data_IF_028369294304
#
_entry.id   IF_028369294304
#
_cell.length_a   1.000
_cell.length_b   1.000
_cell.length_c   1.000
_cell.angle_alpha   90.00
_cell.angle_beta   90.00
_cell.angle_gamma   90.00
#
_symmetry.space_group_name_H-M   'P 1'
#
loop_
_entity.id
_entity.type
_entity.pdbx_description
1 polymer ?
#
# COMPACT_ATOMS: atom_id res chain seq x y z
N UNK A 1 -35.26 -25.87 -27.94
CA UNK A 1 -34.93 -25.65 -29.05
C UNK A 1 -34.34 -24.16 -29.66
N UNK A 2 -33.77 -24.51 -30.68
CA UNK A 2 -32.50 -23.52 -31.39
C UNK A 2 -31.79 -22.70 -30.14
N UNK A 3 -30.62 -22.96 -30.63
CA UNK A 3 -29.25 -22.34 -30.43
C UNK A 3 -29.43 -20.83 -32.00
N UNK A 4 -28.62 -19.99 -31.32
CA UNK A 4 -28.09 -19.82 -32.26
C UNK A 4 -26.21 -18.92 -31.70
N UNK A 5 -25.42 -18.86 -32.16
CA UNK A 5 -24.14 -18.23 -32.26
C UNK A 5 -23.91 -18.10 -33.02
N UNK A 6 -23.09 -16.68 -32.68
CA UNK A 6 -22.58 -16.07 -34.02
C UNK A 6 -20.89 -15.55 -33.56
N UNK A 7 -19.97 -16.12 -34.24
CA UNK A 7 -18.10 -15.61 -33.82
C UNK A 7 -18.37 -14.95 -35.21
N UNK A 8 -17.12 -13.97 -35.15
CA UNK A 8 -16.44 -13.54 -36.70
C UNK A 8 -15.33 -13.44 -36.21
N UNK A 9 -14.25 -14.30 -36.78
CA UNK A 9 -12.81 -14.07 -36.95
C UNK A 9 -12.49 -13.25 -38.20
N UNK A 10 -11.90 -12.23 -37.96
CA UNK A 10 -10.64 -11.69 -39.47
C UNK A 10 -9.33 -12.20 -39.37
N UNK A 11 -8.93 -12.37 -40.42
CA UNK A 11 -7.55 -12.88 -40.68
C UNK A 11 -6.58 -12.16 -40.80
N UNK A 12 -4.95 -12.39 -40.23
CA UNK A 12 -4.30 -11.86 -40.71
C UNK A 12 -3.44 -11.84 -41.59
N UNK A 13 -2.91 -10.87 -42.15
CA UNK A 13 -1.93 -11.23 -43.78
C UNK A 13 -0.23 -11.09 -43.21
N UNK A 14 0.36 -11.79 -43.21
CA UNK A 14 2.08 -11.52 -43.61
C UNK A 14 2.50 -11.56 -44.58
N UNK A 15 3.10 -10.29 -45.45
CA UNK A 15 3.86 -10.01 -46.70
C UNK A 15 5.44 -10.30 -46.55
N UNK A 16 5.81 -11.20 -46.86
CA UNK A 16 7.58 -11.06 -46.79
C UNK A 16 7.98 -10.66 -48.12
N UNK A 17 8.84 -9.68 -48.45
CA UNK A 17 9.84 -9.76 -49.72
C UNK A 17 11.14 -9.78 -49.40
N UNK A 18 11.72 -10.81 -49.69
CA UNK A 18 13.16 -10.91 -50.00
C UNK A 18 13.90 -10.12 -51.08
N UNK A 19 14.81 -9.59 -50.18
CA UNK A 19 16.16 -8.81 -51.62
C UNK A 19 17.36 -8.80 -51.37
N UNK A 20 18.08 -9.13 -52.22
CA UNK A 20 19.53 -9.64 -52.24
C UNK A 20 20.16 -8.73 -53.04
N UNK A 21 21.51 -8.64 -53.17
CA UNK A 21 22.14 -7.96 -53.88
C UNK A 21 23.64 -7.52 -53.57
N UNK A 22 24.62 -7.62 -54.47
CA UNK A 22 25.76 -7.29 -54.58
C UNK A 22 26.76 -7.45 -55.96
N UNK A 23 28.17 -7.03 -55.88
CA UNK A 23 28.98 -6.47 -55.42
C UNK A 23 30.46 -5.92 -56.06
N UNK A 24 30.80 -4.94 -55.50
CA UNK A 24 32.01 -4.19 -55.61
C UNK A 24 32.35 -3.38 -56.53
N UNK A 25 33.54 -2.86 -56.99
CA UNK A 25 34.92 -3.23 -56.12
C UNK A 25 35.65 -1.66 -55.87
N UNK A 26 36.52 -1.91 -54.95
CA UNK A 26 37.83 -1.28 -54.56
C UNK A 26 38.07 0.30 -54.95
N UNK A 27 38.68 0.88 -54.16
CA UNK A 27 39.66 2.01 -54.40
C UNK A 27 40.17 2.46 -52.74
N UNK A 28 41.54 2.61 -52.22
CA UNK A 28 42.01 3.15 -50.99
C UNK A 28 42.28 4.45 -50.79
N UNK A 29 42.47 5.04 -49.66
CA UNK A 29 43.40 5.94 -48.89
C UNK A 29 43.41 6.20 -47.60
N UNK A 30 44.23 6.70 -46.82
CA UNK A 30 44.70 6.70 -45.44
C UNK A 30 44.06 7.51 -44.51
N UNK A 31 44.43 6.79 -43.30
CA UNK A 31 45.01 7.59 -42.13
C UNK A 31 43.54 8.17 -40.66
N UNK A 32 43.40 7.96 -40.00
CA UNK A 32 42.62 8.61 -38.49
C UNK A 32 42.04 7.94 -37.33
N UNK A 33 42.86 7.71 -36.83
CA UNK A 33 42.80 7.22 -35.33
C UNK A 33 42.11 8.07 -34.72
N UNK A 34 41.05 7.22 -33.74
CA UNK A 34 39.81 7.49 -32.86
C UNK A 34 39.39 6.14 -31.81
N UNK A 35 40.07 6.58 -30.80
CA UNK A 35 39.86 5.67 -29.74
C UNK A 35 38.55 5.66 -29.45
N UNK A 36 37.74 4.52 -29.18
CA UNK A 36 36.51 4.39 -28.61
C UNK A 36 35.85 4.62 -27.37
N UNK A 37 35.42 5.78 -27.47
CA UNK A 37 35.35 6.44 -26.32
C UNK A 37 34.39 5.70 -25.42
N UNK A 38 34.54 4.73 -24.56
CA UNK A 38 33.29 4.23 -23.54
C UNK A 38 32.72 5.07 -22.89
N UNK A 39 31.23 4.80 -23.44
CA UNK A 39 30.52 5.18 -22.84
C UNK A 39 30.76 4.99 -20.94
N UNK A 40 30.38 5.77 -19.69
CA UNK A 40 30.34 6.00 -18.85
C UNK A 40 28.88 4.39 -18.73
N UNK A 41 29.63 3.47 -18.36
CA UNK A 41 28.90 2.73 -17.85
C UNK A 41 27.85 2.79 -16.69
N UNK A 42 26.02 3.02 -17.31
CA UNK A 42 25.31 3.56 -16.39
C UNK A 42 25.42 2.56 -15.04
N UNK A 43 25.99 2.57 -14.48
CA UNK A 43 25.85 1.59 -13.28
C UNK A 43 24.24 1.47 -13.19
N UNK A 44 23.87 0.26 -13.08
CA UNK A 44 22.12 -0.05 -13.06
C UNK A 44 22.21 0.29 -11.71
N UNK A 45 21.02 0.70 -11.02
CA UNK A 45 20.38 0.80 -9.64
C UNK A 45 20.53 -0.65 -9.51
N UNK A 46 21.31 -1.10 -7.96
CA UNK A 46 21.07 -2.14 -7.83
C UNK A 46 19.58 -2.69 -7.61
N UNK A 47 19.41 -4.26 -8.39
CA UNK A 47 17.81 -4.17 -8.23
C UNK A 47 17.56 -4.68 -7.10
N UNK A 48 16.16 -4.52 -6.56
CA UNK A 48 15.63 -4.33 -5.19
C UNK A 48 15.35 -5.68 -4.94
N UNK A 49 15.74 -6.07 -3.60
CA UNK A 49 15.44 -7.94 -3.56
C UNK A 49 14.33 -8.06 -3.21
N UNK A 50 13.71 -8.68 -4.28
CA UNK A 50 12.34 -9.34 -4.57
C UNK A 50 11.44 -9.46 -2.99
N UNK A 51 12.87 -10.14 -2.43
CA UNK A 51 12.07 -11.14 -0.88
C UNK A 51 12.04 -9.82 0.16
N UNK A 52 12.37 -8.64 0.19
CA UNK A 52 12.00 -7.54 1.07
C UNK A 52 11.22 -6.44 0.67
N UNK A 53 10.36 -5.82 1.13
CA UNK A 53 9.57 -4.65 1.14
C UNK A 53 10.20 -3.43 0.27
N UNK A 54 9.95 -2.87 -0.80
CA UNK A 54 10.53 -1.53 -0.99
C UNK A 54 10.97 -0.43 0.35
N UNK A 55 11.56 0.26 0.26
CA UNK A 55 11.97 0.98 0.42
C UNK A 55 11.88 1.35 2.26
N UNK A 56 11.79 -0.19 2.59
CA UNK A 56 11.42 -0.56 4.17
C UNK A 56 13.07 -1.21 4.77
N UNK A 57 13.59 -0.24 5.42
CA UNK A 57 14.69 -0.45 6.12
C UNK A 57 14.53 -1.71 7.24
N UNK A 58 16.08 -2.54 7.61
CA UNK A 58 15.97 -3.42 7.92
C UNK A 58 15.36 -3.73 9.60
N UNK A 59 15.53 -2.63 10.32
CA UNK A 59 14.72 -2.57 11.36
C UNK A 59 13.15 -2.65 11.20
N UNK A 60 12.41 -2.25 10.74
CA UNK A 60 11.18 -2.48 10.05
C UNK A 60 11.13 -4.08 9.47
N UNK A 61 11.64 -4.13 8.92
CA UNK A 61 11.99 -5.56 7.82
C UNK A 61 11.79 -6.87 9.11
N UNK A 62 12.42 -6.46 9.78
CA UNK A 62 12.51 -7.67 11.10
C UNK A 62 11.88 -7.69 11.71
N UNK A 63 10.47 -6.65 11.94
CA UNK A 63 9.07 -6.93 12.74
C UNK A 63 7.91 -7.09 11.96
N UNK A 64 8.45 -7.70 10.50
CA UNK A 64 7.35 -8.43 9.38
C UNK A 64 7.37 -9.68 10.08
N UNK A 65 6.45 -10.03 10.22
CA UNK A 65 5.89 -12.09 10.96
C UNK A 65 6.26 -13.11 9.66
N UNK A 66 7.23 -13.24 9.51
CA UNK A 66 7.83 -14.52 8.82
C UNK A 66 6.68 -15.26 7.99
N UNK A 67 5.41 -15.69 8.78
CA UNK A 67 4.18 -15.81 8.55
C UNK A 67 2.78 -15.09 7.53
N UNK A 68 3.36 -13.57 7.33
CA UNK A 68 2.79 -13.01 6.97
C UNK A 68 3.01 -12.78 5.13
N UNK A 69 1.58 -13.03 4.85
CA UNK A 69 1.47 -13.37 3.31
C UNK A 69 0.94 -12.24 2.35
N UNK A 70 0.79 -10.87 3.72
CA UNK A 70 -0.02 -9.46 3.13
C UNK A 70 0.43 -8.84 3.72
N UNK A 71 1.19 -7.35 2.88
CA UNK A 71 1.27 -6.46 4.00
C UNK A 71 1.01 -5.35 3.39
N UNK A 72 0.65 -4.19 4.45
CA UNK A 72 0.03 -2.67 3.21
C UNK A 72 1.15 -1.90 3.84
N UNK A 73 1.49 -1.28 3.05
CA UNK A 73 2.83 -0.08 3.44
C UNK A 73 2.36 1.48 3.64
N UNK A 74 2.41 1.87 4.52
CA UNK A 74 1.99 3.52 4.01
C UNK A 74 3.18 4.31 4.30
N UNK A 75 3.87 5.06 3.32
CA UNK A 75 4.74 5.91 2.73
C UNK A 75 4.09 7.40 2.77
N UNK A 76 4.86 7.70 4.11
CA UNK A 76 4.35 9.31 4.24
C UNK A 76 5.50 10.09 4.04
N UNK A 77 5.28 11.09 3.45
CA UNK A 77 6.23 12.12 2.07
C UNK A 77 7.29 12.89 3.75
N UNK A 78 7.10 13.27 4.84
CA UNK A 78 8.19 13.34 5.62
C UNK A 78 7.36 13.41 7.38
N UNK A 79 8.10 13.58 7.85
CA UNK A 79 8.31 13.52 9.33
C UNK A 79 6.53 14.76 10.18
N UNK A 80 6.71 15.62 9.08
CA UNK A 80 5.74 16.53 9.64
C UNK A 80 4.84 17.00 8.25
N UNK A 81 4.32 15.99 7.22
CA UNK A 81 3.44 15.77 6.59
C UNK A 81 2.07 15.51 6.48
N UNK A 82 1.27 15.47 6.03
CA UNK A 82 -0.21 14.89 6.32
C UNK A 82 0.22 13.53 4.68
N UNK A 83 1.00 14.19 4.28
CA UNK A 83 0.50 13.19 3.03
C UNK A 83 1.22 12.06 2.81
N UNK A 84 0.36 11.34 2.19
CA UNK A 84 1.30 9.53 2.04
C UNK A 84 0.82 8.58 0.97
N UNK A 85 1.37 8.09 0.30
CA UNK A 85 1.29 6.89 -0.34
C UNK A 85 1.07 5.16 0.28
N UNK A 86 -0.35 4.51 0.31
CA UNK A 86 -0.20 3.74 0.51
C UNK A 86 -0.61 2.23 -0.68
N UNK A 87 0.32 1.09 -0.47
CA UNK A 87 0.69 0.59 -1.30
C UNK A 87 0.65 -1.27 -0.74
N UNK A 88 -0.40 -1.86 -1.74
CA UNK A 88 -0.88 -3.15 -0.69
C UNK A 88 0.02 -4.39 -1.56
N UNK A 89 0.83 -4.89 -0.85
CA UNK A 89 1.78 -6.57 -1.38
C UNK A 89 0.96 -7.46 -0.94
N UNK A 90 1.35 -8.76 -2.03
CA UNK A 90 1.02 -9.94 -1.31
C UNK A 90 2.38 -10.83 -1.74
N UNK A 91 2.55 -12.10 -1.06
CA UNK A 91 3.50 -13.24 -0.84
C UNK A 91 3.25 -13.62 -1.99
N UNK A 92 4.00 -14.01 -2.71
CA UNK A 92 4.50 -14.87 -4.23
C UNK A 92 5.05 -15.62 -3.78
N UNK A 93 5.28 -17.20 -3.24
CA UNK A 93 6.29 -17.97 -2.55
C UNK A 93 7.55 -17.23 -1.77
N UNK A 94 8.83 -16.69 -1.68
CA UNK A 94 9.47 -15.95 -0.97
C UNK A 94 9.79 -14.62 -1.85
N UNK A 95 8.49 -14.09 -2.37
CA UNK A 95 8.84 -12.62 -3.44
C UNK A 95 7.74 -11.97 -2.91
N UNK A 96 7.87 -10.82 -2.63
CA UNK A 96 6.57 -9.39 -2.26
C UNK A 96 6.40 -8.98 -3.90
N UNK A 97 5.20 -9.10 -4.19
CA UNK A 97 4.17 -8.83 -5.23
C UNK A 97 3.52 -7.44 -5.40
N UNK A 98 3.58 -6.15 -5.36
CA UNK A 98 3.19 -5.03 -5.33
C UNK A 98 1.47 -5.19 -6.32
N UNK A 99 0.17 -5.17 -5.32
CA UNK A 99 -0.68 -5.83 -6.20
C UNK A 99 -1.84 -4.01 -6.33
N UNK A 100 -1.69 -3.11 -5.42
CA UNK A 100 -2.28 -2.13 -5.67
C UNK A 100 -1.51 -0.93 -5.11
N UNK A 101 -1.97 0.49 -5.46
CA UNK A 101 -1.35 2.03 -4.71
C UNK A 101 -2.62 3.12 -4.55
N UNK A 102 -2.60 3.77 -3.94
CA UNK A 102 -3.63 4.72 -3.48
C UNK A 102 -2.91 5.77 -2.82
N UNK A 103 -3.64 7.23 -2.85
CA UNK A 103 -2.93 8.18 -2.32
C UNK A 103 -3.38 7.99 -0.79
N UNK A 104 -3.04 8.42 0.49
CA UNK A 104 -3.68 8.65 1.96
C UNK A 104 -3.49 9.31 2.48
N UNK A 105 -4.15 9.98 3.51
CA UNK A 105 -3.52 10.87 4.58
C UNK A 105 -3.02 10.34 5.91
N UNK A 106 -2.22 10.59 6.68
CA UNK A 106 -1.85 10.12 7.82
C UNK A 106 -2.28 11.22 9.22
N UNK A 107 -1.76 11.14 10.38
CA UNK A 107 -2.11 12.15 11.32
C UNK A 107 -1.21 13.91 10.60
N UNK A 108 -2.41 14.71 10.85
CA UNK A 108 -2.10 16.26 10.42
C UNK A 108 -0.58 16.62 10.50
N UNK A 109 -0.18 16.06 12.02
CA UNK A 109 1.46 16.55 12.23
C UNK A 109 2.78 15.32 11.96
N UNK A 110 2.04 14.94 11.01
CA UNK A 110 2.87 13.74 10.67
C UNK A 110 3.17 12.39 11.29
N UNK A 111 4.06 12.04 11.77
CA UNK A 111 4.59 10.90 12.13
C UNK A 111 5.36 10.76 13.59
N UNK A 112 5.13 9.69 14.32
CA UNK A 112 5.93 9.65 15.66
C UNK A 112 6.26 8.03 16.12
N UNK A 113 7.85 8.08 16.10
CA UNK A 113 7.95 6.74 16.87
C UNK A 113 7.20 6.31 18.67
N UNK A 114 7.18 7.79 18.83
CA UNK A 114 6.80 7.75 20.21
C UNK A 114 5.23 8.50 20.11
N UNK A 115 3.87 7.74 20.18
CA UNK A 115 2.72 8.18 19.85
C UNK A 115 2.15 8.78 21.23
N UNK A 116 1.76 9.59 21.11
CA UNK A 116 0.64 9.89 22.29
C UNK A 116 -0.62 10.42 22.13
N UNK A 117 -1.77 10.35 23.18
CA UNK A 117 -3.23 10.62 22.70
C UNK A 117 -2.93 12.30 23.19
N UNK A 118 -3.55 12.76 21.34
CA UNK A 118 -3.76 14.13 21.05
C UNK A 118 -2.30 14.92 20.28
N UNK A 119 -1.53 13.62 20.21
CA UNK A 119 -0.59 14.56 19.80
C UNK A 119 -0.73 14.82 17.54
N UNK A 120 -2.03 14.51 17.46
CA UNK A 120 -2.35 14.16 15.82
C UNK A 120 -0.96 13.94 15.03
N UNK A 121 -0.35 12.56 15.94
CA UNK A 121 0.36 12.03 14.46
C UNK A 121 0.21 10.53 14.71
N UNK A 122 0.45 10.42 13.75
CA UNK A 122 0.29 8.54 13.20
C UNK A 122 1.76 7.88 13.80
N UNK A 123 1.25 6.74 14.89
CA UNK A 123 2.12 6.39 14.96
C UNK A 123 3.20 5.25 13.90
N UNK A 124 4.45 5.06 14.00
CA UNK A 124 5.61 4.74 12.96
C UNK A 124 5.64 3.00 13.88
N UNK A 125 5.86 1.54 12.69
CA UNK A 125 5.88 0.56 12.89
C UNK A 125 5.44 -0.20 12.12
N UNK A 126 5.11 -1.51 12.91
CA UNK A 126 4.48 -2.76 12.39
C UNK A 126 3.39 -3.02 13.00
N UNK A 127 2.29 -3.24 12.66
CA UNK A 127 1.02 -3.88 13.49
C UNK A 127 0.06 -4.48 12.14
N UNK A 128 -0.62 -5.23 13.25
CA UNK A 128 -1.60 -6.54 12.43
C UNK A 128 -2.83 -5.23 12.30
N UNK A 129 -2.98 -5.59 11.11
CA UNK A 129 -4.67 -5.58 10.67
C UNK A 129 -6.03 -6.71 11.03
N UNK A 130 -6.03 -6.91 12.08
CA UNK A 130 -7.41 -8.36 12.62
C UNK A 130 -8.44 -7.81 12.31
N UNK A 131 -9.04 -6.71 12.88
CA UNK A 131 -10.42 -6.93 12.60
C UNK A 131 -10.95 -5.45 12.08
N UNK A 132 -12.00 -5.45 11.20
CA UNK A 132 -12.84 -4.25 10.68
C UNK A 132 -14.15 -3.90 10.98
N UNK A 133 -15.07 -3.11 10.65
CA UNK A 133 -16.23 -2.63 10.79
C UNK A 133 -16.65 -1.45 10.14
N UNK A 134 -17.75 -0.49 10.90
CA UNK A 134 -17.80 0.54 10.12
C UNK A 134 -19.76 0.60 10.47
N UNK A 135 -20.37 2.09 9.64
CA UNK A 135 -21.61 2.43 9.96
C UNK A 135 -22.99 1.51 9.07
N UNK A 136 -21.85 1.09 7.90
CA UNK A 136 -22.38 0.43 6.55
C UNK A 136 -22.30 -1.01 7.22
N UNK A 137 -23.01 -1.69 5.95
CA UNK A 137 -23.36 -3.03 5.64
C UNK A 137 -21.98 -3.46 5.36
N UNK A 138 -21.55 -4.64 5.83
CA UNK A 138 -20.31 -5.43 5.44
C UNK A 138 -20.26 -5.34 4.00
N UNK A 139 -19.07 -5.03 3.20
CA UNK A 139 -18.99 -4.58 1.63
C UNK A 139 -18.17 -6.13 1.25
N UNK A 140 -18.48 -7.25 1.61
CA UNK A 140 -17.87 -8.60 1.95
C UNK A 140 -16.44 -8.72 2.49
N UNK A 141 -16.11 -8.65 3.37
CA UNK A 141 -15.35 -8.63 4.40
C UNK A 141 -14.51 -9.97 4.47
N UNK A 142 -13.32 -10.06 4.44
CA UNK A 142 -12.85 -11.04 4.88
C UNK A 142 -12.27 -11.56 6.43
N UNK A 143 -11.93 -9.70 6.91
CA UNK A 143 -12.01 -9.63 8.40
C UNK A 143 -13.15 -9.86 9.23
N UNK A 144 -12.92 -10.06 9.81
CA UNK A 144 -14.31 -9.91 11.23
C UNK A 144 -14.95 -8.72 11.21
N UNK A 145 -16.00 -8.56 10.77
CA UNK A 145 -17.00 -7.31 10.67
C UNK A 145 -17.59 -6.83 11.65
N UNK A 146 -17.61 -6.23 12.82
CA UNK A 146 -18.31 -5.45 13.25
C UNK A 146 -19.34 -3.84 12.68
N UNK A 147 -20.75 -4.12 12.58
CA UNK A 147 -21.78 -3.19 12.16
C UNK A 147 -21.83 -2.52 13.17
N UNK A 148 -21.74 -0.84 13.33
CA UNK A 148 -22.42 -0.26 14.57
C UNK A 148 -22.64 1.49 14.23
N UNK A 149 -23.72 1.69 14.26
CA UNK A 149 -24.33 2.75 13.48
C UNK A 149 -23.62 3.96 14.82
N UNK A 150 -23.75 3.52 16.20
CA UNK A 150 -23.69 4.27 16.98
C UNK A 150 -22.10 4.55 17.48
N UNK A 151 -21.65 3.29 17.28
CA UNK A 151 -20.54 2.82 18.04
C UNK A 151 -19.18 3.77 16.87
N UNK A 152 -19.88 3.69 15.64
CA UNK A 152 -18.39 4.73 14.41
C UNK A 152 -19.66 5.56 14.26
N UNK A 153 -20.41 6.77 14.90
CA UNK A 153 -20.81 7.94 14.82
C UNK A 153 -19.18 8.77 15.31
N UNK A 154 -19.42 9.74 13.46
CA UNK A 154 -18.65 10.84 13.83
C UNK A 154 -18.58 11.56 14.96
N UNK A 155 -18.06 11.76 15.85
CA UNK A 155 -17.94 12.60 16.53
C UNK A 155 -18.26 14.20 16.76
N UNK A 156 -17.64 14.97 15.70
CA UNK A 156 -17.46 16.19 14.89
C UNK A 156 -18.46 16.15 13.93
N UNK A 157 -19.39 17.05 14.32
CA UNK A 157 -20.66 17.53 13.13
C UNK A 157 -20.36 18.70 12.35
N UNK A 158 -19.46 18.09 11.45
CA UNK A 158 -19.38 18.52 9.83
C UNK A 158 -19.55 17.86 8.93
N UNK A 159 -20.20 18.02 7.37
CA UNK A 159 -20.23 17.41 6.21
C UNK A 159 -19.63 16.76 5.71
N UNK A 160 -17.81 17.06 6.06
CA UNK A 160 -16.96 16.61 5.63
C UNK A 160 -16.25 15.17 6.37
N UNK A 161 -17.21 15.00 7.45
CA UNK A 161 -16.55 14.19 8.59
C UNK A 161 -17.79 13.28 8.66
N UNK A 162 -19.00 13.19 8.19
CA UNK A 162 -20.13 12.41 8.53
C UNK A 162 -19.98 10.90 7.70
N UNK A 163 -19.05 10.68 6.65
CA UNK A 163 -18.92 9.18 6.61
C UNK A 163 -17.35 8.78 6.57
N UNK A 164 -16.52 9.35 7.28
CA UNK A 164 -15.62 8.58 7.48
C UNK A 164 -15.45 7.43 7.87
N UNK A 165 -16.23 6.87 9.08
CA UNK A 165 -15.88 5.97 9.58
C UNK A 165 -16.95 4.41 8.78
N UNK A 166 -17.75 5.15 7.65
CA UNK A 166 -18.21 4.60 6.89
C UNK A 166 -17.99 2.88 6.98
N UNK A 167 -16.15 2.58 6.69
CA UNK A 167 -15.73 1.58 6.96
C UNK A 167 -14.28 1.87 7.65
N UNK A 168 -14.15 0.77 8.51
CA UNK A 168 -13.04 1.06 9.54
C UNK A 168 -12.03 -0.56 9.02
N UNK A 169 -11.05 -0.62 9.23
CA UNK A 169 -10.15 -1.44 9.43
C UNK A 169 -9.23 -1.16 10.53
N UNK A 170 -9.24 -1.80 11.50
CA UNK A 170 -8.19 -1.46 12.89
C UNK A 170 -6.74 -1.64 12.49
N UNK A 171 -5.71 -0.83 13.18
CA UNK A 171 -4.76 -0.54 13.21
C UNK A 171 -4.24 -1.09 14.54
N UNK A 172 -3.65 -2.33 14.92
CA UNK A 172 -3.48 -3.21 16.00
C UNK A 172 -2.57 -2.11 16.74
N UNK A 173 -2.44 -1.00 16.80
CA UNK A 173 -1.88 -0.05 17.85
C UNK A 173 -2.43 0.16 19.30
N UNK A 174 -1.60 -0.54 20.16
CA UNK A 174 -2.52 -0.06 21.50
C UNK A 174 -4.25 -0.41 21.87
N UNK A 175 -3.91 -1.41 21.35
CA UNK A 175 -5.59 -2.26 21.13
C UNK A 175 -5.32 -3.28 21.40
N UNK A 176 -6.82 -4.74 21.67
CA UNK A 176 -6.43 -5.78 21.82
C UNK A 176 -7.08 -6.36 20.33
N UNK A 177 -5.69 -7.21 19.75
CA UNK A 177 -5.97 -7.66 18.52
C UNK A 177 -7.34 -8.85 18.70
N UNK A 178 -8.21 -9.42 17.77
CA UNK A 178 -9.42 -10.15 17.72
C UNK A 178 -10.45 -9.81 18.46
N UNK A 179 -10.72 -8.35 18.32
CA UNK A 179 -11.78 -7.83 18.75
C UNK A 179 -12.62 -6.53 17.80
N UNK A 180 -13.68 -6.07 18.35
CA UNK A 180 -14.37 -5.06 17.46
C UNK A 180 -13.45 -3.60 17.70
N UNK A 181 -13.28 -2.99 16.44
CA UNK A 181 -12.43 -1.79 16.20
C UNK A 181 -12.55 -0.89 17.11
N UNK A 182 -13.85 -0.66 18.02
CA UNK A 182 -14.02 0.20 18.73
C UNK A 182 -14.09 0.30 20.36
N UNK A 183 -13.28 -1.40 20.65
CA UNK A 183 -13.17 -1.69 22.02
C UNK A 183 -12.03 -0.82 22.65
N UNK A 184 -12.41 -0.25 23.87
CA UNK A 184 -11.73 0.57 24.34
C UNK A 184 -10.38 0.15 24.62
N UNK A 185 -9.73 -0.91 25.35
CA UNK A 185 -8.72 -1.67 26.11
C UNK A 185 -7.25 -0.91 25.37
N UNK A 186 -6.55 -0.41 26.11
CA UNK A 186 -5.22 0.23 26.10
C UNK A 186 -3.86 -0.43 27.11
N UNK A 187 -3.67 -1.57 25.89
CA UNK A 187 -2.81 -2.22 26.65
C UNK A 187 -1.13 -1.40 27.47
N UNK A 188 -0.75 -0.44 26.53
CA UNK A 188 0.15 0.55 27.14
C UNK A 188 -0.12 1.98 27.93
N UNK A 189 -1.63 1.59 28.28
CA UNK A 189 -2.07 2.64 28.93
C UNK A 189 -3.02 3.88 28.10
N UNK A 190 -3.83 4.64 28.46
CA UNK A 190 -4.53 5.91 28.25
C UNK A 190 -3.43 7.13 27.35
N UNK A 191 -2.77 7.37 27.73
CA UNK A 191 -1.42 8.28 27.44
C UNK A 191 -1.20 8.00 26.38
N UNK A 192 -0.89 6.79 25.83
CA UNK A 192 -0.27 6.53 24.53
C UNK A 192 -1.41 6.71 23.33
N UNK A 193 -2.59 6.91 23.56
CA UNK A 193 -3.57 6.71 22.57
C UNK A 193 -4.14 5.60 21.69
N UNK A 194 -4.87 5.92 21.16
CA UNK A 194 -5.36 4.19 20.60
C UNK A 194 -6.48 4.48 19.74
N UNK A 195 -7.10 3.51 19.41
CA UNK A 195 -8.44 4.16 18.30
C UNK A 195 -7.90 4.66 16.98
N UNK A 196 -6.78 3.78 16.54
CA UNK A 196 -5.69 4.47 15.19
C UNK A 196 -6.83 3.37 14.39
N UNK A 197 -6.90 3.26 13.13
CA UNK A 197 -8.18 2.99 11.89
C UNK A 197 -7.48 3.58 10.66
N UNK A 198 -7.36 2.61 9.53
CA UNK A 198 -7.71 2.70 8.51
C UNK A 198 -9.32 2.99 8.49
N UNK A 199 -9.56 4.65 7.96
CA UNK A 199 -11.18 4.77 7.20
C UNK A 199 -11.22 5.44 5.90
N UNK A 200 -12.17 6.05 5.73
CA UNK A 200 -12.82 6.79 4.72
C UNK A 200 -11.68 8.83 4.61
N UNK A 201 -10.98 8.58 3.13
CA UNK A 201 -10.92 9.80 3.20
C UNK A 201 -11.61 11.07 3.11
N UNK A 202 -10.91 12.03 3.51
CA UNK A 202 -11.78 13.38 3.41
C UNK A 202 -10.77 14.70 2.96
N UNK A 203 -9.54 14.19 2.23
CA UNK A 203 -8.60 15.60 1.51
C UNK A 203 -7.92 16.11 2.50
N UNK A 204 -7.87 15.61 3.75
CA UNK A 204 -6.83 16.36 4.98
C UNK A 204 -6.21 15.61 5.79
N UNK A 205 -5.62 15.21 6.59
CA UNK A 205 -4.75 14.69 7.63
C UNK A 205 -5.75 14.59 9.04
N UNK A 206 -5.61 13.24 9.59
CA UNK A 206 -6.65 12.85 10.47
C UNK A 206 -5.76 13.21 11.98
N UNK A 207 -6.43 12.69 12.80
CA UNK A 207 -5.86 12.90 14.13
C UNK A 207 -4.89 11.75 14.41
N UNK A 208 -4.25 11.00 13.38
CA UNK A 208 -3.42 9.84 13.83
C UNK A 208 -4.24 8.42 13.21
N UNK A 209 -4.99 8.05 12.82
CA UNK A 209 -5.44 7.19 11.72
C UNK A 209 -4.52 7.22 10.55
N UNK A 210 -5.11 6.47 9.62
CA UNK A 210 -4.29 6.59 7.87
C UNK A 210 -6.11 6.52 7.51
N UNK A 211 -6.13 7.35 6.07
CA UNK A 211 -7.40 7.45 5.57
C UNK A 211 -7.04 7.18 4.34
N UNK A 212 -8.19 6.51 3.34
CA UNK A 212 -8.28 6.03 1.99
C UNK A 212 -9.05 6.06 1.16
N UNK A 213 -9.38 6.07 -0.06
CA UNK A 213 -10.36 6.21 -0.89
C UNK A 213 -11.39 4.99 -0.61
N UNK A 214 -12.74 5.75 -0.62
CA UNK A 214 -13.57 4.47 -0.60
C UNK A 214 -13.26 3.03 -0.87
N UNK A 215 -13.07 3.53 -2.43
CA UNK A 215 -12.31 2.31 -3.42
C UNK A 215 -11.30 1.45 -2.89
N UNK A 216 -10.25 1.90 -2.41
CA UNK A 216 -9.36 1.18 -1.63
C UNK A 216 -9.68 -0.33 -0.36
N UNK A 217 -10.28 1.21 0.37
CA UNK A 217 -11.29 0.45 1.53
C UNK A 217 -12.44 -1.18 1.65
N UNK A 218 -13.04 -0.67 0.27
CA UNK A 218 -13.40 -1.76 -0.37
C UNK A 218 -12.42 -3.28 -0.94
N UNK A 219 -11.57 -2.69 -1.55
CA UNK A 219 -10.69 -3.35 -1.47
C UNK A 219 -10.03 -4.52 -0.79
N UNK A 220 -9.58 -3.69 0.03
CA UNK A 220 -8.98 -4.03 1.17
C UNK A 220 -9.67 -5.11 1.98
N UNK A 221 -10.69 -4.39 3.02
CA UNK A 221 -11.95 -5.44 3.24
C UNK A 221 -12.34 -6.92 2.61
N UNK A 222 -12.63 -7.19 1.30
CA UNK A 222 -12.74 -8.14 0.49
C UNK A 222 -11.42 -8.63 0.73
N UNK A 223 -10.01 -8.72 0.33
CA UNK A 223 -8.39 -8.82 0.30
C UNK A 223 -8.10 -9.35 1.47
N UNK A 224 -7.92 -8.33 2.64
CA UNK A 224 -7.25 -9.08 3.60
C UNK A 224 -7.72 -9.87 4.24
N UNK A 225 -7.11 -11.09 4.12
CA UNK A 225 -7.32 -12.66 4.90
C UNK A 225 -6.74 -13.05 5.99
N UNK A 226 -7.68 -12.76 7.12
CA UNK A 226 -6.87 -13.10 8.80
C UNK A 226 -5.70 -14.69 8.32
N UNK A 227 -6.30 -15.50 7.66
CA UNK A 227 -4.99 -17.02 7.29
C UNK A 227 -4.06 -16.83 6.51
N UNK A 228 -3.80 -14.77 6.15
CA UNK A 228 -2.60 -14.72 5.49
C UNK A 228 -1.57 -13.34 6.52
N UNK A 229 -2.45 -13.38 7.79
CA UNK A 229 -1.78 -12.47 8.99
C UNK A 229 -1.29 -11.74 8.21
N UNK A 230 -2.39 -10.55 7.93
CA UNK A 230 -2.10 -9.05 7.26
C UNK A 230 -1.50 -8.37 8.17
N UNK A 231 -0.45 -7.33 8.16
CA UNK A 231 0.37 -6.33 9.00
C UNK A 231 0.32 -5.01 7.82
N UNK A 232 0.51 -3.95 8.58
CA UNK A 232 0.44 -2.82 8.24
C UNK A 232 2.35 -2.12 8.78
N UNK A 233 2.64 -1.48 7.50
CA UNK A 233 4.11 -1.09 7.84
C UNK A 233 3.72 0.83 7.64
N UNK A 234 4.00 1.29 8.48
CA UNK A 234 3.67 2.64 8.84
C UNK A 234 5.00 3.64 9.07
N UNK A 235 5.49 4.74 8.46
CA UNK A 235 5.95 5.82 8.75
C UNK A 235 6.45 6.68 7.71
N UNK A 236 6.96 8.08 8.22
CA UNK A 236 7.80 9.11 7.37
C UNK A 236 9.25 8.23 6.46
N UNK A 237 9.32 8.68 5.31
CA UNK A 237 10.30 7.96 4.48
C UNK A 237 11.59 7.98 5.22
N UNK A 238 12.35 8.53 6.53
CA UNK A 238 13.24 8.65 7.15
C UNK A 238 13.58 7.37 7.89
N UNK A 239 12.15 7.34 8.87
CA UNK A 239 11.51 6.23 9.85
C UNK A 239 11.58 4.62 8.93
N UNK A 240 10.80 4.53 7.92
CA UNK A 240 10.76 3.58 6.50
C UNK A 240 12.31 3.16 6.66
N UNK A 241 13.03 3.72 6.49
CA UNK A 241 14.51 3.63 5.77
C UNK A 241 15.09 3.23 6.51
N UNK A 242 15.42 3.58 7.95
CA UNK A 242 16.32 3.22 9.07
C UNK A 242 15.91 1.50 9.84
#
# INVERSE_FOLDING_TARGET
>A
MRLVAAAVTFGAVLATLSGCGSDGPSGPVDAGGAQGRRAPGVTALPATDPTLIPDVGERLQRRIPADTGQVLVVYGEGENSPDSTAVFYMKEGPEWQRVARWAAHNGRKGWTVEHYSGDDRSPVGVFGLTDAGGVLDDPGSRLPYDQDYVAYAPTVNAVAYDHVFDYVIAIDYNRLPGTVPHNPTRPLGEDRGGGIWLHLDHGDGTSGCVSLPKGAMKFLLRTLDPAQHPVMVMGDERELRA
#
